data_IF_770134185098
#
_entry.id   IF_770134185098
#
_cell.length_a   1.000
_cell.length_b   1.000
_cell.length_c   1.000
_cell.angle_alpha   90.00
_cell.angle_beta   90.00
_cell.angle_gamma   90.00
#
_symmetry.space_group_name_H-M   'P 1'
#
loop_
_entity.id
_entity.type
_entity.pdbx_description
1 polymer ?
#
# COMPACT_ATOMS: atom_id res chain seq x y z
N UNK A 1 9.58 11.08 -2.89
CA UNK A 1 8.80 10.55 -3.69
C UNK A 1 8.66 9.11 -4.24
N UNK A 2 9.68 8.63 -5.05
CA UNK A 2 9.45 7.14 -4.69
C UNK A 2 10.59 6.56 -3.44
N UNK A 3 9.73 5.50 -2.92
CA UNK A 3 10.55 5.20 -1.99
C UNK A 3 11.64 3.81 -1.80
N UNK A 4 12.02 4.26 -3.35
CA UNK A 4 13.07 2.98 -3.58
C UNK A 4 13.82 3.58 -4.89
N UNK A 5 15.04 4.06 -4.46
CA UNK A 5 15.85 3.93 -5.62
C UNK A 5 16.02 3.30 -6.69
N UNK A 6 15.93 2.35 -6.68
CA UNK A 6 16.07 1.37 -7.82
C UNK A 6 14.49 1.36 -8.77
N UNK A 7 13.52 1.97 -8.21
CA UNK A 7 12.25 2.49 -8.56
C UNK A 7 12.35 3.91 -9.81
N UNK A 8 12.91 4.45 -8.65
CA UNK A 8 13.14 6.03 -9.23
C UNK A 8 13.98 5.79 -10.60
N UNK A 9 15.13 4.70 -10.13
CA UNK A 9 15.80 5.33 -11.52
C UNK A 9 15.13 4.30 -12.90
N UNK A 10 14.46 3.42 -12.97
CA UNK A 10 13.31 2.62 -13.34
C UNK A 10 12.53 3.62 -14.30
N UNK A 11 11.87 4.91 -13.32
CA UNK A 11 11.09 5.61 -13.69
C UNK A 11 11.46 6.77 -14.52
N UNK A 12 12.83 7.47 -14.07
CA UNK A 12 13.43 8.15 -15.24
C UNK A 12 14.06 7.44 -16.51
N UNK A 13 14.85 6.72 -16.40
CA UNK A 13 15.13 6.11 -17.78
C UNK A 13 13.68 5.98 -18.87
N UNK A 14 12.38 5.26 -18.62
CA UNK A 14 11.46 5.45 -18.83
C UNK A 14 11.07 7.19 -19.53
N UNK A 15 10.73 7.81 -18.64
CA UNK A 15 10.16 9.24 -19.13
C UNK A 15 11.09 9.83 -19.80
N UNK A 16 12.68 9.56 -19.76
CA UNK A 16 13.53 10.03 -20.81
C UNK A 16 13.22 9.61 -22.35
N UNK A 17 12.76 8.21 -22.53
CA UNK A 17 12.73 7.50 -23.06
C UNK A 17 11.34 7.26 -23.81
N UNK A 18 10.33 8.11 -23.70
CA UNK A 18 8.74 7.69 -23.35
C UNK A 18 8.53 7.95 -24.97
N UNK A 19 7.87 7.04 -25.26
CA UNK A 19 7.39 6.99 -26.60
C UNK A 19 5.65 7.14 -27.07
N UNK A 20 5.57 7.38 -28.15
CA UNK A 20 4.07 8.11 -28.84
C UNK A 20 3.43 7.04 -28.61
N UNK A 21 2.24 7.45 -27.79
CA UNK A 21 0.71 5.95 -26.83
C UNK A 21 -0.64 6.48 -27.75
N UNK A 22 -0.90 5.75 -28.56
CA UNK A 22 -2.27 5.48 -29.73
C UNK A 22 -3.31 5.04 -27.92
N UNK A 23 -3.88 6.14 -27.97
CA UNK A 23 -5.17 6.39 -26.79
C UNK A 23 -6.36 5.53 -26.97
N UNK A 24 -6.24 5.16 -28.34
CA UNK A 24 -7.62 4.96 -28.90
C UNK A 24 -8.03 3.14 -29.08
N UNK A 25 -9.31 3.01 -28.61
CA UNK A 25 -9.58 1.46 -28.54
C UNK A 25 -10.68 0.87 -29.17
N UNK A 26 -10.53 -0.16 -30.03
CA UNK A 26 -11.74 -0.63 -30.39
C UNK A 26 -12.56 -1.80 -29.96
N UNK A 27 -13.00 -1.23 -28.64
CA UNK A 27 -14.15 -2.01 -27.75
C UNK A 27 -15.28 -1.56 -27.64
N UNK A 28 -16.30 -2.68 -27.02
CA UNK A 28 -17.75 -1.80 -26.98
C UNK A 28 -17.83 -1.24 -26.08
N UNK A 29 -17.27 -0.97 -25.20
CA UNK A 29 -17.49 -0.83 -23.41
C UNK A 29 -16.39 0.36 -23.69
N UNK A 30 -16.51 2.14 -23.42
CA UNK A 30 -15.51 2.90 -22.80
C UNK A 30 -15.97 4.27 -22.84
N UNK A 31 -14.94 4.83 -22.55
CA UNK A 31 -15.38 5.90 -22.75
C UNK A 31 -15.40 6.53 -24.24
N UNK A 32 -16.33 6.86 -25.14
CA UNK A 32 -15.86 7.42 -26.29
C UNK A 32 -15.14 8.47 -26.25
N UNK A 33 -13.97 8.55 -27.47
CA UNK A 33 -13.34 9.72 -27.40
C UNK A 33 -14.03 11.05 -28.32
N UNK A 34 -13.98 12.28 -27.34
CA UNK A 34 -15.12 13.25 -27.66
C UNK A 34 -14.61 13.85 -29.07
N UNK A 35 -14.16 13.02 -29.75
CA UNK A 35 -14.21 13.99 -31.08
C UNK A 35 -14.92 14.05 -32.53
N UNK A 36 -15.19 14.62 -33.55
CA UNK A 36 -16.62 14.82 -34.40
C UNK A 36 -15.43 15.32 -35.64
N UNK A 37 -15.87 14.66 -36.44
CA UNK A 37 -15.52 14.64 -38.08
C UNK A 37 -16.38 15.21 -38.68
N UNK A 38 -16.26 16.34 -39.46
CA UNK A 38 -17.15 17.05 -40.35
C UNK A 38 -17.25 16.63 -42.01
N UNK A 39 -17.63 15.42 -42.68
CA UNK A 39 -17.31 14.69 -43.93
C UNK A 39 -17.70 15.95 -45.11
N UNK A 40 -17.81 16.95 -45.18
CA UNK A 40 -18.26 18.10 -45.65
C UNK A 40 -16.71 18.94 -45.93
N UNK A 41 -16.19 19.46 -44.99
CA UNK A 41 -14.94 19.76 -45.00
C UNK A 41 -13.55 19.48 -44.61
N UNK A 42 -13.85 18.01 -43.81
CA UNK A 42 -13.05 17.61 -43.35
C UNK A 42 -11.99 18.23 -41.67
N UNK A 43 -13.10 18.53 -41.52
CA UNK A 43 -12.99 19.90 -40.10
C UNK A 43 -12.92 18.55 -38.76
N UNK A 44 -11.68 18.11 -37.83
CA UNK A 44 -11.79 17.71 -37.04
C UNK A 44 -12.06 18.23 -35.72
N UNK A 45 -12.28 18.04 -34.55
CA UNK A 45 -12.72 19.17 -33.45
C UNK A 45 -13.01 17.87 -31.96
N UNK A 46 -12.96 18.28 -30.78
CA UNK A 46 -12.82 17.30 -29.99
C UNK A 46 -13.90 18.95 -28.77
N UNK A 47 -15.18 18.41 -28.12
CA UNK A 47 -16.20 19.07 -27.89
C UNK A 47 -16.53 18.52 -26.75
N UNK A 48 -17.35 19.30 -25.63
CA UNK A 48 -17.67 18.53 -24.38
C UNK A 48 -19.46 18.36 -24.68
N UNK A 49 -19.75 18.57 -25.70
CA UNK A 49 -21.32 18.72 -26.26
C UNK A 49 -21.63 16.64 -26.17
N UNK A 50 -22.45 16.28 -25.94
CA UNK A 50 -22.99 15.21 -25.69
C UNK A 50 -23.19 14.67 -27.84
N UNK A 51 -23.82 15.70 -28.31
CA UNK A 51 -24.54 15.58 -29.89
C UNK A 51 -24.17 16.80 -30.39
N UNK A 52 -23.17 17.35 -30.51
CA UNK A 52 -23.53 18.60 -31.42
C UNK A 52 -23.54 18.42 -33.36
N UNK A 53 -24.42 19.56 -33.27
CA UNK A 53 -25.97 19.06 -34.14
C UNK A 53 -25.03 20.01 -35.42
N UNK A 54 -23.75 20.65 -35.65
CA UNK A 54 -23.09 21.14 -37.27
C UNK A 54 -21.65 21.76 -36.81
N UNK A 55 -20.86 21.16 -37.60
CA UNK A 55 -19.54 21.89 -38.21
C UNK A 55 -19.41 23.35 -37.88
N UNK A 56 -18.34 23.34 -36.24
CA UNK A 56 -18.50 24.83 -36.32
C UNK A 56 -17.95 25.80 -37.04
N UNK A 57 -16.90 24.95 -38.23
CA UNK A 57 -16.30 25.52 -39.49
C UNK A 57 -17.13 25.79 -40.67
N UNK A 58 -17.94 25.24 -40.85
CA UNK A 58 -18.78 25.25 -42.05
C UNK A 58 -20.04 25.48 -41.74
N UNK A 59 -20.55 25.17 -40.82
CA UNK A 59 -22.17 25.17 -40.25
C UNK A 59 -23.01 23.59 -40.99
N UNK A 60 -22.17 22.51 -41.59
CA UNK A 60 -22.95 21.71 -42.02
C UNK A 60 -23.18 20.67 -41.03
N UNK A 61 -24.25 20.07 -41.38
CA UNK A 61 -24.90 19.21 -40.50
C UNK A 61 -24.22 17.61 -40.64
N UNK A 62 -23.31 17.26 -41.51
CA UNK A 62 -22.74 15.80 -41.91
C UNK A 62 -21.97 15.64 -41.15
N UNK A 63 -21.97 15.10 -39.44
CA UNK A 63 -20.61 15.18 -38.81
C UNK A 63 -20.93 14.06 -38.05
N UNK A 64 -20.16 13.00 -37.88
CA UNK A 64 -20.33 12.14 -37.39
C UNK A 64 -18.71 11.70 -35.92
N UNK A 65 -18.96 11.22 -34.85
CA UNK A 65 -17.99 11.26 -33.68
C UNK A 65 -17.53 10.27 -33.89
N UNK A 66 -16.54 10.20 -33.48
CA UNK A 66 -14.87 9.09 -33.81
C UNK A 66 -15.84 7.61 -32.99
N UNK A 67 -15.78 6.47 -33.34
CA UNK A 67 -16.07 5.37 -32.93
C UNK A 67 -15.94 4.50 -32.25
N UNK A 68 -14.37 5.05 -31.74
CA UNK A 68 -13.13 4.40 -30.94
C UNK A 68 -13.15 5.18 -29.40
N UNK A 69 -12.69 4.13 -28.16
CA UNK A 69 -13.36 4.65 -26.60
C UNK A 69 -11.66 5.31 -26.80
N UNK A 70 -11.51 5.76 -25.45
CA UNK A 70 -10.73 5.66 -24.59
C UNK A 70 -10.29 4.72 -24.14
N UNK A 71 -8.16 4.58 -24.13
CA UNK A 71 -7.57 3.85 -23.60
C UNK A 71 -7.69 3.81 -22.19
N UNK A 72 -8.06 2.69 -20.93
CA UNK A 72 -8.66 2.90 -19.48
C UNK A 72 -7.39 3.48 -19.10
N UNK A 73 -6.31 3.64 -19.09
CA UNK A 73 -5.22 3.97 -18.64
C UNK A 73 -5.31 5.68 -18.99
N UNK A 74 -5.81 6.08 -19.96
CA UNK A 74 -5.94 7.54 -20.07
C UNK A 74 -6.68 8.28 -19.19
N UNK A 75 -8.26 7.49 -18.91
CA UNK A 75 -8.82 7.64 -17.94
C UNK A 75 -8.47 7.53 -16.62
N UNK A 76 -7.77 6.26 -16.36
CA UNK A 76 -7.26 6.54 -14.67
C UNK A 76 -6.53 7.22 -14.67
N UNK A 77 -5.29 7.76 -15.15
CA UNK A 77 -4.47 8.56 -15.51
C UNK A 77 -5.16 10.31 -14.61
N UNK A 78 -6.29 10.39 -14.79
CA UNK A 78 -7.07 11.37 -13.73
C UNK A 78 -7.17 11.32 -12.75
N UNK A 79 -7.54 10.31 -12.22
CA UNK A 79 -8.10 9.52 -10.78
C UNK A 79 -7.45 10.27 -9.56
N UNK A 80 -6.51 10.88 -9.63
CA UNK A 80 -5.86 11.63 -8.29
C UNK A 80 -6.34 12.93 -7.90
N UNK A 81 -7.39 13.28 -9.06
CA UNK A 81 -7.54 14.58 -8.44
C UNK A 81 -9.39 14.55 -9.32
N UNK A 82 -9.70 13.59 -10.45
CA UNK A 82 -11.33 14.22 -11.40
C UNK A 82 -12.02 13.38 -9.79
N UNK A 83 -11.53 12.31 -9.06
CA UNK A 83 -12.67 12.11 -8.15
C UNK A 83 -13.06 13.36 -6.86
N UNK A 84 -12.44 14.42 -6.93
CA UNK A 84 -11.81 14.97 -5.74
C UNK A 84 -12.78 16.41 -6.35
N UNK A 85 -13.57 16.22 -7.74
CA UNK A 85 -14.67 17.54 -7.97
C UNK A 85 -13.61 18.32 -9.60
N UNK A 86 -12.55 17.37 -9.77
CA UNK A 86 -11.78 18.73 -11.28
C UNK A 86 -12.41 18.97 -12.29
N UNK A 87 -13.03 19.56 -12.70
CA UNK A 87 -13.55 20.11 -14.11
C UNK A 87 -15.04 20.45 -13.61
N UNK A 88 -15.54 20.37 -12.93
CA UNK A 88 -16.68 20.59 -12.78
C UNK A 88 -17.69 21.93 -12.54
N UNK A 89 -16.37 22.87 -13.24
CA UNK A 89 -17.00 24.29 -13.03
C UNK A 89 -18.12 24.62 -11.99
N UNK A 90 -17.86 24.24 -10.38
CA UNK A 90 -18.53 24.42 -8.96
C UNK A 90 -19.95 23.75 -8.66
N UNK A 91 -20.08 22.78 -10.00
CA UNK A 91 -21.20 21.59 -9.48
C UNK A 91 -20.34 20.52 -9.24
N UNK A 92 -19.65 20.56 -8.14
CA UNK A 92 -19.77 18.95 -7.35
C UNK A 92 -20.62 18.39 -6.56
N UNK A 93 -20.72 17.16 -7.16
CA UNK A 93 -21.36 16.01 -6.12
C UNK A 93 -20.61 16.42 -5.13
N UNK A 94 -21.46 16.47 -3.57
CA UNK A 94 -20.62 16.85 -2.46
C UNK A 94 -21.02 15.56 -1.91
N UNK A 95 -20.05 15.30 -2.23
CA UNK A 95 -19.81 13.65 -1.62
C UNK A 95 -18.67 13.66 -0.37
N UNK A 96 -18.38 14.23 -0.01
CA UNK A 96 -17.36 14.69 1.41
C UNK A 96 -17.18 15.99 1.55
N UNK A 97 -17.12 16.92 0.97
CA UNK A 97 -16.72 18.36 1.36
C UNK A 97 -17.03 19.88 0.26
N UNK A 98 -17.01 20.41 0.65
CA UNK A 98 -16.99 21.79 -0.54
C UNK A 98 -15.51 21.98 -1.15
N UNK A 99 -14.46 21.45 -0.72
CA UNK A 99 -13.13 22.09 -0.70
C UNK A 99 -12.10 20.50 -0.88
N UNK A 100 -12.83 19.35 -1.37
CA UNK A 100 -11.85 18.45 -1.18
C UNK A 100 -10.81 18.43 -2.18
N UNK A 101 -10.90 18.80 -3.45
CA UNK A 101 -9.19 18.49 -4.11
C UNK A 101 -8.57 19.72 -3.75
N UNK A 102 -8.67 20.80 -2.79
CA UNK A 102 -8.03 21.70 -2.08
C UNK A 102 -7.32 20.77 -1.23
N UNK A 103 -8.42 19.73 -0.44
CA UNK A 103 -7.68 19.09 1.16
C UNK A 103 -6.89 18.03 0.79
N UNK A 104 -7.15 17.31 -0.15
CA UNK A 104 -6.53 16.43 -0.71
C UNK A 104 -5.97 15.99 -1.72
N UNK A 105 -5.48 17.14 -2.39
CA UNK A 105 -4.70 17.33 -3.47
C UNK A 105 -3.42 17.84 -2.93
N UNK A 106 -2.35 17.68 -3.09
CA UNK A 106 -1.58 16.12 -3.94
C UNK A 106 -2.13 15.41 -2.35
N UNK A 107 -2.10 13.58 -2.51
CA UNK A 107 -2.17 12.73 -2.16
C UNK A 107 -1.11 12.43 -1.48
N UNK A 108 -1.44 11.80 0.22
CA UNK A 108 -0.19 12.10 0.89
C UNK A 108 0.80 10.87 0.86
N UNK A 109 0.26 9.96 -0.05
CA UNK A 109 0.55 8.40 -0.56
C UNK A 109 0.01 7.42 -1.31
N UNK A 110 0.80 6.93 -2.49
CA UNK A 110 -0.08 6.34 -3.52
C UNK A 110 1.00 4.62 -3.30
N UNK A 111 -0.32 3.58 -3.25
CA UNK A 111 0.96 2.46 -3.15
C UNK A 111 0.11 1.79 -4.08
N UNK A 112 0.94 0.99 -4.89
CA UNK A 112 0.58 0.29 -5.83
C UNK A 112 1.76 -0.87 -6.26
N UNK A 113 1.20 -1.93 -7.00
CA UNK A 113 2.12 -2.47 -7.92
C UNK A 113 3.24 -2.22 -8.72
N UNK A 114 4.38 -2.67 -8.99
CA UNK A 114 5.67 -2.29 -9.81
C UNK A 114 5.22 -2.46 -11.52
N UNK A 115 4.29 -3.43 -11.53
CA UNK A 115 3.87 -3.89 -12.83
C UNK A 115 3.00 -2.69 -13.70
N UNK A 116 2.49 -1.68 -13.12
CA UNK A 116 1.77 -0.61 -13.38
C UNK A 116 2.25 0.47 -13.38
N UNK A 117 3.80 1.16 -13.11
CA UNK A 117 4.55 2.03 -12.66
C UNK A 117 3.84 3.38 -13.68
N UNK A 118 4.12 2.22 -14.83
CA UNK A 118 4.04 2.96 -16.27
C UNK A 118 2.95 3.79 -17.29
N UNK A 119 2.19 2.13 -16.66
CA UNK A 119 0.58 2.46 -17.53
C UNK A 119 -0.48 3.40 -16.66
N UNK A 120 -0.33 3.44 -15.19
CA UNK A 120 -0.69 4.47 -14.08
C UNK A 120 0.23 5.42 -13.68
N UNK A 121 1.02 4.91 -12.90
CA UNK A 121 1.33 6.46 -12.01
C UNK A 121 2.37 7.00 -12.70
N UNK A 122 2.80 7.00 -13.75
CA UNK A 122 3.57 7.80 -14.69
C UNK A 122 2.62 8.61 -15.35
N UNK A 123 1.78 8.44 -15.64
CA UNK A 123 0.79 8.86 -16.47
C UNK A 123 -0.24 9.88 -15.66
N UNK A 124 -0.45 9.45 -14.14
CA UNK A 124 -1.26 10.54 -13.18
C UNK A 124 0.02 11.49 -13.29
N UNK A 125 1.14 10.94 -12.80
CA UNK A 125 1.90 12.42 -12.36
C UNK A 125 2.08 13.32 -13.51
N UNK A 126 2.14 12.94 -15.04
CA UNK A 126 1.96 13.71 -15.92
C UNK A 126 0.71 14.40 -16.12
N UNK A 127 -0.59 14.21 -15.90
CA UNK A 127 -1.22 14.22 -16.12
C UNK A 127 -1.61 15.27 -14.58
N UNK A 128 -1.51 15.24 -13.37
CA UNK A 128 -1.26 15.63 -12.66
C UNK A 128 -0.94 17.17 -12.29
N UNK A 129 0.67 17.45 -13.22
CA UNK A 129 1.60 18.47 -13.73
C UNK A 129 1.47 19.30 -14.26
N UNK A 130 0.71 18.39 -15.57
CA UNK A 130 -0.19 19.62 -16.52
C UNK A 130 -1.29 20.11 -16.20
N UNK A 131 -2.50 19.43 -15.72
CA UNK A 131 -3.50 19.71 -15.19
C UNK A 131 -3.78 20.59 -14.11
N UNK A 132 -2.84 20.30 -12.87
CA UNK A 132 -3.13 21.02 -11.21
C UNK A 132 -2.03 21.73 -11.41
N UNK A 133 -0.40 21.78 -12.13
CA UNK A 133 0.77 22.49 -12.13
C UNK A 133 1.43 21.81 -10.48
N UNK A 134 1.31 20.72 -10.46
CA UNK A 134 1.69 19.86 -8.83
C UNK A 134 1.82 18.75 -9.12
N UNK A 135 2.46 17.96 -8.48
CA UNK A 135 2.41 16.71 -8.72
C UNK A 135 1.80 15.68 -7.88
N UNK A 136 0.84 14.31 -8.03
CA UNK A 136 -0.68 14.04 -7.48
C UNK A 136 -0.50 13.35 -6.16
N UNK A 137 1.43 12.80 -6.16
CA UNK A 137 1.75 12.39 -4.59
C UNK A 137 2.73 13.04 -3.73
N UNK A 138 2.64 12.64 -2.44
CA UNK A 138 4.20 13.61 -1.94
C UNK A 138 5.03 11.84 -1.52
N UNK A 139 4.16 10.73 -1.67
CA UNK A 139 5.09 9.66 -1.61
C UNK A 139 4.31 8.45 -2.02
N UNK A 140 5.71 7.80 -2.85
CA UNK A 140 4.56 6.71 -3.95
C UNK A 140 5.79 5.25 -3.38
N UNK A 141 4.79 4.41 -3.05
CA UNK A 141 5.35 2.99 -2.70
C UNK A 141 4.90 1.32 -3.54
N UNK A 142 6.04 1.13 -4.15
CA UNK A 142 5.84 0.01 -5.30
C UNK A 142 5.42 -1.14 -4.31
N UNK A 143 4.58 -1.79 -4.11
CA UNK A 143 4.80 -3.28 -3.25
C UNK A 143 5.02 -4.45 -4.53
N UNK A 144 5.48 -5.23 -3.78
CA UNK A 144 5.61 -6.48 -4.44
C UNK A 144 4.58 -6.46 -4.69
N UNK A 145 4.67 -7.91 -5.80
CA UNK A 145 3.39 -9.19 -6.63
C UNK A 145 3.36 -10.45 -5.58
N UNK A 146 2.45 -10.71 -5.04
CA UNK A 146 2.60 -11.87 -4.50
C UNK A 146 2.28 -13.05 -5.45
N UNK A 147 3.07 -14.07 -5.20
CA UNK A 147 3.05 -15.16 -6.36
C UNK A 147 2.86 -16.59 -5.54
N UNK A 148 2.55 -17.70 -6.00
CA UNK A 148 2.46 -19.05 -5.04
C UNK A 148 3.61 -19.79 -5.29
N UNK A 149 3.88 -20.56 -3.93
CA UNK A 149 5.14 -21.15 -3.11
C UNK A 149 5.83 -21.56 -4.03
N UNK A 150 5.71 -21.98 -5.46
CA UNK A 150 6.92 -22.10 -6.33
C UNK A 150 7.13 -20.91 -7.10
N UNK A 151 6.74 -19.52 -6.65
CA UNK A 151 7.03 -18.23 -7.91
C UNK A 151 6.53 -18.52 -8.99
N UNK A 152 4.86 -18.88 -9.22
CA UNK A 152 4.25 -18.63 -10.69
C UNK A 152 3.56 -17.40 -9.98
N UNK A 153 3.30 -16.52 -11.61
CA UNK A 153 1.74 -15.35 -11.49
C UNK A 153 0.41 -16.52 -11.24
N UNK A 154 0.25 -16.25 -9.71
CA UNK A 154 -1.48 -16.49 -9.67
C UNK A 154 -2.65 -16.26 -10.71
N UNK A 155 -3.54 -16.75 -11.68
CA UNK A 155 -4.25 -17.01 -12.05
C UNK A 155 -5.46 -17.89 -12.10
N UNK A 156 -6.90 -17.56 -12.35
CA UNK A 156 -7.95 -18.55 -12.19
C UNK A 156 -7.47 -19.68 -13.49
N UNK A 157 -7.28 -19.66 -14.42
CA UNK A 157 -6.86 -20.62 -15.30
C UNK A 157 -6.28 -21.40 -14.78
N UNK A 158 -5.34 -21.11 -14.04
CA UNK A 158 -4.36 -22.09 -13.81
C UNK A 158 -4.96 -22.61 -12.05
N UNK A 159 -5.76 -22.58 -11.74
CA UNK A 159 -6.34 -23.19 -10.41
C UNK A 159 -5.28 -22.53 -9.26
N UNK A 160 -4.68 -21.82 -9.29
CA UNK A 160 -3.23 -21.49 -8.00
C UNK A 160 -3.59 -20.04 -7.04
N UNK A 161 -5.01 -19.66 -7.65
CA UNK A 161 -5.30 -18.28 -6.98
C UNK A 161 -5.69 -18.70 -5.33
N UNK A 162 -4.79 -17.89 -4.72
CA UNK A 162 -5.27 -17.88 -3.01
C UNK A 162 -6.59 -16.83 -3.01
N UNK A 163 -7.44 -17.52 -2.21
CA UNK A 163 -8.53 -16.67 -1.64
C UNK A 163 -7.91 -16.52 -0.09
N UNK A 164 -7.94 -14.51 -0.22
CA UNK A 164 -7.47 -13.73 1.24
C UNK A 164 -8.52 -14.61 2.92
N UNK A 165 -9.28 -15.01 2.40
CA UNK A 165 -10.83 -14.91 3.19
C UNK A 165 -10.91 -16.11 3.83
N UNK A 166 -10.19 -17.36 2.51
CA UNK A 166 -9.93 -18.85 3.18
C UNK A 166 -8.54 -19.34 4.15
N UNK A 167 -7.68 -18.60 3.56
CA UNK A 167 -6.60 -17.94 4.59
C UNK A 167 -6.84 -17.76 5.84
N UNK A 168 -7.89 -16.41 6.06
CA UNK A 168 -8.11 -15.99 7.35
C UNK A 168 -8.55 -17.02 7.81
N UNK A 169 -9.80 -17.58 7.56
CA UNK A 169 -10.49 -18.68 8.19
C UNK A 169 -9.35 -20.10 8.87
N UNK A 170 -8.41 -19.86 8.13
CA UNK A 170 -7.82 -21.03 8.44
C UNK A 170 -6.11 -20.77 9.32
N UNK A 171 -6.02 -19.58 9.16
CA UNK A 171 -4.77 -19.19 9.71
C UNK A 171 -4.78 -17.88 10.74
N UNK A 172 -5.66 -16.93 10.53
CA UNK A 172 -6.11 -16.04 11.32
C UNK A 172 -5.23 -14.40 10.22
N UNK A 173 -6.20 -13.48 10.87
CA UNK A 173 -5.89 -12.90 9.64
C UNK A 173 -4.51 -11.54 10.30
N UNK A 174 -4.00 -11.70 11.85
CA UNK A 174 -2.80 -11.45 12.03
C UNK A 174 -1.51 -12.06 11.66
N UNK A 175 -1.63 -13.55 11.31
CA UNK A 175 -0.66 -14.28 11.01
C UNK A 175 -0.61 -13.70 9.25
N UNK A 176 -1.23 -13.32 8.53
CA UNK A 176 -1.12 -13.14 7.17
C UNK A 176 -0.80 -12.24 6.74
N UNK A 177 -1.19 -10.61 7.82
CA UNK A 177 -0.74 -9.76 7.75
C UNK A 177 0.86 -9.65 8.51
N UNK A 178 1.24 -10.49 8.57
CA UNK A 178 2.39 -10.59 9.53
C UNK A 178 3.31 -11.08 8.41
N UNK A 179 2.89 -11.98 7.88
CA UNK A 179 3.54 -12.76 6.74
C UNK A 179 4.10 -12.10 5.57
N UNK A 180 2.84 -11.78 5.31
CA UNK A 180 3.16 -10.29 3.99
C UNK A 180 4.18 -9.29 4.52
N UNK A 181 3.66 -8.55 5.46
CA UNK A 181 4.94 -7.43 5.91
C UNK A 181 6.58 -8.35 6.01
N UNK A 182 6.21 -9.62 6.96
CA UNK A 182 8.21 -9.77 6.86
C UNK A 182 8.70 -10.23 5.54
N UNK A 183 7.80 -10.85 4.90
CA UNK A 183 8.20 -10.66 3.09
C UNK A 183 8.09 -9.81 2.28
N UNK A 184 8.02 -8.59 2.33
CA UNK A 184 7.53 -7.61 1.85
C UNK A 184 8.80 -7.03 1.54
N UNK A 185 9.79 -7.25 1.03
CA UNK A 185 11.09 -6.94 0.40
C UNK A 185 11.09 -6.37 -0.86
N UNK A 186 11.45 -4.71 -0.60
CA UNK A 186 11.13 -3.88 -1.90
C UNK A 186 11.93 -4.54 -2.86
N UNK A 187 11.03 -4.53 -4.56
CA UNK A 187 11.88 -4.89 -5.27
C UNK A 187 12.01 -6.32 -5.77
N UNK A 188 11.39 -6.84 -4.48
CA UNK A 188 11.31 -8.90 -4.92
C UNK A 188 9.64 -8.97 -5.07
N UNK A 189 9.33 -9.79 -5.74
CA UNK A 189 8.19 -10.47 -5.84
C UNK A 189 7.86 -11.63 -4.47
N UNK A 190 7.05 -11.88 -3.34
CA UNK A 190 6.65 -12.08 -2.41
C UNK A 190 6.06 -14.11 -2.81
N UNK A 191 6.85 -15.14 -2.71
CA UNK A 191 6.47 -16.17 -2.74
C UNK A 191 5.32 -16.39 -1.57
N UNK A 192 4.17 -17.05 -1.30
CA UNK A 192 3.73 -17.31 -0.26
C UNK A 192 3.12 -18.64 -0.25
N UNK A 193 3.21 -19.48 0.78
CA UNK A 193 3.37 -21.01 0.53
C UNK A 193 2.93 -21.21 2.03
N UNK A 194 2.60 -22.65 2.71
CA UNK A 194 2.27 -22.93 3.67
C UNK A 194 3.18 -22.81 5.17
N UNK A 195 4.57 -23.12 4.50
CA UNK A 195 5.56 -22.90 5.84
C UNK A 195 5.81 -21.76 5.98
N UNK A 196 5.58 -19.82 5.17
CA UNK A 196 6.17 -19.46 5.71
C UNK A 196 4.63 -18.97 7.16
N UNK A 197 3.18 -19.23 6.93
CA UNK A 197 2.24 -19.17 7.55
C UNK A 197 2.67 -20.03 8.86
N UNK A 198 2.90 -21.27 8.84
CA UNK A 198 3.01 -21.70 9.71
C UNK A 198 4.44 -21.12 10.34
N UNK A 199 5.49 -20.93 10.30
CA UNK A 199 6.23 -19.63 10.78
C UNK A 199 5.63 -18.90 12.02
N UNK A 200 4.59 -17.89 11.03
CA UNK A 200 4.32 -16.94 12.32
C UNK A 200 2.96 -17.64 13.23
N UNK A 201 2.74 -18.25 12.93
CA UNK A 201 1.79 -19.19 13.59
C UNK A 201 2.34 -19.49 14.76
N UNK A 202 3.35 -20.10 14.48
CA UNK A 202 4.27 -20.31 15.99
C UNK A 202 4.51 -19.49 16.37
N UNK A 203 4.98 -18.25 15.97
CA UNK A 203 5.05 -16.89 16.64
C UNK A 203 4.09 -16.27 17.74
N UNK A 204 2.92 -16.65 17.09
CA UNK A 204 1.73 -15.63 17.46
C UNK A 204 1.20 -16.52 18.94
N UNK A 205 1.55 -18.14 18.75
CA UNK A 205 1.53 -18.86 19.84
C UNK A 205 2.81 -19.06 20.81
N UNK A 206 4.01 -18.43 20.44
CA UNK A 206 5.01 -18.42 21.11
C UNK A 206 4.40 -16.89 22.05
N UNK A 207 3.91 -15.64 21.62
CA UNK A 207 3.23 -14.57 22.13
C UNK A 207 2.40 -14.94 23.10
N UNK A 208 1.06 -15.90 22.68
CA UNK A 208 0.18 -16.12 23.60
C UNK A 208 0.52 -17.19 24.82
N UNK A 209 1.42 -17.87 24.59
CA UNK A 209 2.22 -18.67 25.96
C UNK A 209 3.08 -17.84 26.67
N UNK A 210 3.50 -16.57 26.22
CA UNK A 210 4.59 -15.85 26.60
C UNK A 210 3.38 -15.08 27.76
N UNK A 211 2.33 -14.76 27.04
CA UNK A 211 1.01 -14.05 28.11
C UNK A 211 0.74 -15.09 29.33
N UNK A 212 0.33 -16.00 28.60
CA UNK A 212 -0.47 -17.10 30.12
C UNK A 212 0.97 -17.41 30.63
N UNK A 213 2.00 -17.38 30.83
CA UNK A 213 2.94 -17.77 31.67
C UNK A 213 3.01 -16.00 32.71
N UNK A 214 3.12 -15.40 32.13
CA UNK A 214 3.02 -13.69 33.12
C UNK A 214 1.47 -14.07 33.70
N UNK A 215 0.58 -13.96 33.24
CA UNK A 215 -0.70 -13.92 33.71
C UNK A 215 -0.98 -14.99 34.99
N UNK A 216 -0.29 -16.38 34.99
CA UNK A 216 -0.32 -17.39 35.67
C UNK A 216 0.77 -16.73 37.10
N UNK A 217 1.41 -16.07 36.62
CA UNK A 217 2.76 -15.96 38.22
C UNK A 217 2.07 -14.63 38.45
N UNK A 218 1.57 -13.67 37.98
CA UNK A 218 0.98 -12.15 38.22
C UNK A 218 -0.64 -11.42 38.04
N UNK A 219 -1.53 -11.31 39.11
CA UNK A 219 -2.66 -11.37 38.82
C UNK A 219 -3.08 -9.88 37.55
N UNK A 220 -2.16 -9.27 37.77
CA UNK A 220 -1.98 -7.31 37.17
C UNK A 220 -0.76 -6.89 36.82
N UNK A 221 -0.22 -6.22 35.80
CA UNK A 221 0.91 -5.83 35.23
C UNK A 221 0.34 -4.12 35.43
N UNK A 222 1.06 -3.48 36.00
CA UNK A 222 1.20 -1.60 36.20
C UNK A 222 1.93 -1.34 34.73
N UNK A 223 1.38 -0.94 33.97
CA UNK A 223 1.81 0.40 32.74
C UNK A 223 2.95 0.98 32.99
N UNK A 224 4.03 0.44 31.98
CA UNK A 224 5.42 1.06 32.19
C UNK A 224 5.82 2.15 32.40
N UNK A 225 4.56 3.41 32.46
CA UNK A 225 5.14 4.84 33.45
C UNK A 225 4.46 4.78 35.09
N UNK A 226 4.09 3.61 35.31
CA UNK A 226 3.33 3.70 36.87
C UNK A 226 4.61 3.14 37.52
N UNK A 227 5.62 2.15 36.67
CA UNK A 227 6.55 1.24 37.42
C UNK A 227 7.73 1.66 37.33
N UNK A 228 8.74 1.68 38.35
CA UNK A 228 10.11 1.93 38.11
C UNK A 228 10.59 0.33 38.40
N UNK A 229 11.68 0.63 37.06
CA UNK A 229 12.72 -0.69 36.34
C UNK A 229 13.53 -1.11 37.03
N UNK A 230 13.96 -2.06 37.93
CA UNK A 230 14.95 -1.93 38.78
C UNK A 230 15.47 -3.06 38.54
N UNK A 231 15.47 -4.10 38.41
CA UNK A 231 15.65 -5.61 38.22
C UNK A 231 17.15 -5.56 37.10
N UNK A 232 17.95 -6.55 37.21
CA UNK A 232 18.79 -6.18 36.12
C UNK A 232 18.54 -6.89 34.60
N UNK A 233 17.58 -7.82 35.28
CA UNK A 233 16.91 -8.02 33.54
C UNK A 233 15.95 -7.63 32.95
N UNK A 234 15.22 -6.75 34.48
CA UNK A 234 13.84 -5.54 33.70
C UNK A 234 14.96 -4.60 33.02
N UNK A 235 16.03 -4.05 33.00
CA UNK A 235 16.82 -2.96 32.74
C UNK A 235 17.61 -3.58 31.30
N UNK A 236 17.91 -5.09 31.43
CA UNK A 236 18.47 -5.05 30.35
C UNK A 236 17.06 -5.09 29.26
N UNK A 237 16.05 -5.75 29.53
CA UNK A 237 15.24 -5.99 28.46
C UNK A 237 14.29 -4.73 28.33
N UNK A 238 14.37 -3.56 29.09
CA UNK A 238 13.60 -2.13 28.66
C UNK A 238 14.85 -1.46 28.00
N UNK A 239 16.10 -1.86 27.62
CA UNK A 239 16.94 -1.80 26.65
C UNK A 239 16.67 -2.20 25.50
N UNK A 240 16.75 -2.92 25.62
CA UNK A 240 16.37 -3.83 24.40
C UNK A 240 14.83 -3.52 23.77
N UNK A 241 13.98 -3.31 24.29
CA UNK A 241 13.20 -2.91 24.10
C UNK A 241 13.18 -1.74 22.93
N UNK A 242 13.80 -0.55 23.84
CA UNK A 242 14.43 0.66 23.09
C UNK A 242 14.86 0.92 22.29
N UNK A 243 15.61 -0.22 21.90
CA UNK A 243 16.61 -0.40 20.97
C UNK A 243 15.29 -0.84 19.58
N UNK A 244 14.74 -1.73 19.77
CA UNK A 244 13.53 -2.31 19.09
C UNK A 244 12.21 -1.68 18.25
N UNK A 245 12.07 -0.65 19.15
CA UNK A 245 11.42 0.74 19.27
C UNK A 245 12.09 1.68 18.30
N UNK A 246 13.11 2.19 17.83
CA UNK A 246 13.84 2.61 17.10
C UNK A 246 13.70 2.24 15.76
N UNK A 247 14.37 1.18 16.34
CA UNK A 247 14.51 0.23 14.71
C UNK A 247 13.36 -0.04 14.22
N UNK A 248 12.24 -0.05 14.85
CA UNK A 248 11.00 -0.32 14.05
C UNK A 248 10.78 1.05 13.13
N UNK A 249 10.69 2.14 14.23
CA UNK A 249 10.08 3.28 14.04
C UNK A 249 10.68 3.57 12.55
N UNK A 250 11.81 3.75 12.67
CA UNK A 250 13.10 4.09 11.34
C UNK A 250 12.90 3.59 10.24
N UNK A 251 12.03 2.03 10.35
CA UNK A 251 11.85 1.23 9.06
C UNK A 251 10.73 1.62 8.86
N UNK A 252 9.81 1.96 9.63
CA UNK A 252 8.51 2.11 9.00
C UNK A 252 8.31 3.73 8.63
N UNK A 253 8.90 4.62 8.99
CA UNK A 253 9.42 6.07 8.54
C UNK A 253 10.01 5.64 7.00
N UNK A 254 10.98 4.82 6.70
CA UNK A 254 11.71 4.40 5.44
C UNK A 254 10.76 3.47 4.53
N UNK A 255 9.79 2.59 5.27
CA UNK A 255 8.92 2.56 4.48
C UNK A 255 9.18 0.84 3.98
N UNK A 256 10.57 0.15 4.72
CA UNK A 256 10.61 -1.06 5.19
C UNK A 256 10.02 -2.26 5.85
N UNK A 257 8.72 -2.70 5.64
CA UNK A 257 7.75 -3.35 6.13
C UNK A 257 8.46 -4.88 6.68
N UNK A 258 9.67 -4.96 6.08
CA UNK A 258 10.06 -6.37 6.04
C UNK A 258 10.79 -5.95 7.14
N UNK A 259 11.68 -4.97 7.51
CA UNK A 259 13.00 -4.56 8.55
C UNK A 259 12.30 -4.78 9.67
N UNK A 260 10.90 -3.67 9.55
CA UNK A 260 10.22 -3.88 10.99
C UNK A 260 9.94 -4.66 11.49
N UNK A 261 9.35 -5.83 10.47
CA UNK A 261 8.40 -7.03 10.78
C UNK A 261 9.71 -8.01 11.47
N UNK A 262 10.88 -8.16 10.79
CA UNK A 262 11.81 -9.01 11.35
C UNK A 262 12.60 -8.08 13.07
N UNK A 263 12.26 -7.17 13.07
CA UNK A 263 13.02 -6.57 14.14
C UNK A 263 11.99 -7.09 15.34
N UNK A 264 10.73 -7.25 15.19
CA UNK A 264 9.35 -7.21 16.08
C UNK A 264 9.67 -8.29 16.44
N UNK A 265 10.21 -9.42 15.23
CA UNK A 265 10.16 -10.64 15.57
C UNK A 265 11.31 -11.49 16.01
N UNK A 266 12.80 -10.73 15.66
CA UNK A 266 13.63 -11.23 16.28
C UNK A 266 13.82 -10.53 18.26
N UNK A 267 13.13 -9.81 18.86
CA UNK A 267 12.83 -9.01 19.55
C UNK A 267 12.36 -9.93 20.59
N UNK A 268 11.02 -10.17 19.99
CA UNK A 268 10.06 -10.41 20.63
C UNK A 268 10.17 -12.18 21.12
N UNK A 269 10.34 -12.64 20.17
CA UNK A 269 10.69 -13.77 20.13
C UNK A 269 12.15 -14.52 21.03
N UNK A 270 13.29 -13.87 20.27
CA UNK A 270 14.81 -14.74 20.79
C UNK A 270 15.17 -13.69 22.12
N UNK A 271 14.69 -12.49 22.36
CA UNK A 271 15.43 -11.77 23.06
C UNK A 271 14.57 -12.02 24.36
N UNK A 272 12.82 -11.69 23.90
CA UNK A 272 12.08 -11.42 25.64
C UNK A 272 11.68 -13.03 25.60
N UNK A 273 11.17 -13.79 24.57
CA UNK A 273 10.28 -15.19 25.22
C UNK A 273 11.55 -15.96 25.47
N UNK A 274 12.95 -16.14 24.32
CA UNK A 274 13.92 -17.28 24.58
C UNK A 274 14.62 -16.87 26.18
N UNK A 275 15.39 -15.32 25.99
CA UNK A 275 15.90 -15.07 27.64
C UNK A 275 14.93 -14.62 28.47
N UNK A 276 14.07 -13.08 28.04
CA UNK A 276 13.71 -12.78 28.96
C UNK A 276 12.62 -13.49 30.55
N UNK A 277 11.55 -14.32 29.50
CA UNK A 277 10.85 -15.23 30.04
C UNK A 277 11.48 -16.13 30.92
N UNK A 278 12.61 -17.00 30.64
CA UNK A 278 13.58 -18.18 31.61
C UNK A 278 14.24 -17.36 32.29
N UNK A 279 14.93 -16.26 32.14
CA UNK A 279 15.70 -15.62 33.12
C UNK A 279 14.62 -14.92 34.07
N UNK A 280 12.96 -14.63 34.14
CA UNK A 280 12.49 -14.39 34.57
C UNK A 280 11.67 -14.97 36.20
N UNK A 281 11.97 -16.30 35.33
CA UNK A 281 11.51 -17.13 36.50
C UNK A 281 12.23 -17.24 38.06
N UNK A 282 13.26 -17.19 38.32
CA UNK A 282 13.94 -16.63 39.33
C UNK A 282 13.86 -15.79 40.50
N UNK A 283 12.69 -14.58 40.01
CA UNK A 283 12.31 -13.29 40.43
C UNK A 283 10.69 -12.98 39.95
N UNK A 284 10.51 -13.23 41.31
CA UNK A 284 9.08 -12.87 41.18
C UNK A 284 8.86 -10.98 40.58
N UNK A 285 9.44 -10.16 40.73
CA UNK A 285 9.96 -8.54 40.83
C UNK A 285 9.94 -8.68 39.32
N UNK A 286 11.34 -9.26 38.82
CA UNK A 286 11.11 -9.28 37.49
C UNK A 286 10.17 -10.44 36.67
N UNK A 287 9.51 -10.53 37.25
CA UNK A 287 8.12 -10.74 36.26
C UNK A 287 7.40 -10.40 36.20
N UNK A 288 6.89 -9.27 37.04
CA UNK A 288 6.15 -7.64 37.42
C UNK A 288 6.84 -6.68 36.34
N UNK A 289 7.67 -6.82 36.20
CA UNK A 289 9.12 -5.74 35.47
C UNK A 289 8.51 -6.51 33.57
N UNK A 290 8.73 -7.27 33.53
CA UNK A 290 8.31 -7.69 32.38
C UNK A 290 7.09 -7.79 31.70
N UNK A 291 6.33 -8.20 32.85
CA UNK A 291 5.03 -8.33 32.13
C UNK A 291 4.05 -6.75 31.53
N UNK A 292 4.97 -5.89 32.47
CA UNK A 292 4.87 -4.23 32.00
C UNK A 292 5.73 -4.03 30.49
N UNK A 293 6.70 -4.82 30.60
CA UNK A 293 7.42 -4.49 29.29
C UNK A 293 6.57 -5.27 28.07
N UNK A 294 6.09 -6.40 28.49
CA UNK A 294 5.32 -7.06 27.27
C UNK A 294 3.90 -6.30 27.09
N UNK A 295 3.69 -5.91 27.95
CA UNK A 295 2.48 -4.82 27.65
C UNK A 295 2.60 -3.79 25.94
N UNK A 296 3.57 -3.52 26.52
CA UNK A 296 4.25 -2.35 25.24
C UNK A 296 4.80 -3.07 23.86
N UNK A 297 5.54 -4.57 24.11
CA UNK A 297 5.61 -5.33 22.99
C UNK A 297 4.64 -5.66 22.31
N UNK A 298 3.30 -6.14 23.02
CA UNK A 298 2.07 -6.02 22.45
C UNK A 298 1.25 -4.98 21.61
N UNK A 299 1.86 -3.77 21.92
CA UNK A 299 0.95 -2.64 21.32
C UNK A 299 2.10 -2.58 19.77
N UNK A 300 3.10 -3.07 19.77
CA UNK A 300 4.55 -2.99 18.23
C UNK A 300 3.72 -4.26 17.31
N UNK A 301 3.35 -5.08 17.57
CA UNK A 301 3.02 -6.22 16.96
C UNK A 301 1.33 -6.15 16.39
#
# INVERSE_FOLDING_TARGET
LFRSERMEKIYYNWMENIQDWCISRQLWWGHRIPVFYCDSCNHQWATKEDEPKMCPKCGKEHIHQDPDVLDTWFSSALWAFSPLGWGNNGQMQKTFGENDLKDFYPNSLLITGFDIMFFWVARMMMMGEHFMGQLPFKDIYMHALVRDEHGAKMSKSKGNVIDPLDMVETHSADIIRFTLAYLAIQGRDIKLGEKNLEQFRNFTNKLYNASNFLSLNVDTFPDLKDIEIKTPLGLYMQSKLSHAVDELRNSLDSYKFNEAASTLYRFAWMEFCDWGIEYSKASKESIVELGSLFKETLKMV
#
